data_IF_807977949165
#
_entry.id   IF_807977949165
#
_cell.length_a   1.000
_cell.length_b   1.000
_cell.length_c   1.000
_cell.angle_alpha   90.00
_cell.angle_beta   90.00
_cell.angle_gamma   90.00
#
_symmetry.space_group_name_H-M   'P 1'
#
loop_
_entity.id
_entity.type
_entity.pdbx_description
1 polymer ?
#
# COMPACT_ATOMS: atom_id res chain seq x y z
N UNK A 1 -15.91 0.75 -7.10
CA UNK A 1 -15.41 -0.70 -6.79
C UNK A 1 -15.63 -1.56 -7.28
N UNK A 2 -14.71 -2.54 -7.37
CA UNK A 2 -14.77 -3.71 -8.67
C UNK A 2 -15.04 -5.10 -7.66
N UNK A 3 -14.46 -5.18 -6.90
CA UNK A 3 -15.13 -6.61 -6.35
C UNK A 3 -15.81 -6.92 -5.76
N UNK A 4 -16.45 -6.02 -4.76
CA UNK A 4 -18.32 -5.99 -4.38
C UNK A 4 -18.99 -5.97 -5.35
N UNK A 5 -18.80 -5.49 -6.76
CA UNK A 5 -19.38 -5.50 -7.24
C UNK A 5 -19.87 -6.51 -8.26
N UNK A 6 -18.82 -7.36 -9.04
CA UNK A 6 -18.61 -8.27 -9.44
C UNK A 6 -18.13 -9.90 -8.77
N UNK A 7 -17.38 -10.16 -7.64
CA UNK A 7 -17.16 -11.05 -6.84
C UNK A 7 -17.52 -11.23 -5.35
N UNK A 8 -18.70 -11.11 -5.04
CA UNK A 8 -19.20 -10.63 -3.62
C UNK A 8 -18.93 -11.74 -2.89
N UNK A 9 -18.78 -13.23 -3.23
CA UNK A 9 -17.76 -14.09 -2.59
C UNK A 9 -16.76 -14.17 -2.16
N UNK A 10 -16.03 -13.17 -3.10
CA UNK A 10 -14.58 -13.23 -2.54
C UNK A 10 -14.40 -12.38 -1.98
N UNK A 11 -15.30 -10.99 -1.32
CA UNK A 11 -15.33 -10.02 -0.63
C UNK A 11 -15.39 -10.38 0.66
N UNK A 12 -16.41 -11.49 0.95
CA UNK A 12 -16.78 -12.01 2.01
C UNK A 12 -15.32 -12.70 2.87
N UNK A 13 -14.77 -12.71 2.09
CA UNK A 13 -13.24 -13.77 2.32
C UNK A 13 -12.51 -12.97 3.34
N UNK A 14 -12.69 -11.29 3.23
CA UNK A 14 -11.91 -10.37 3.62
C UNK A 14 -12.58 -9.96 4.71
N UNK A 15 -12.14 -8.66 5.54
CA UNK A 15 -12.49 -7.89 6.79
C UNK A 15 -13.09 -6.61 5.83
N UNK A 16 -14.12 -6.05 6.19
CA UNK A 16 -14.42 -5.14 5.92
C UNK A 16 -13.36 -3.44 6.28
N UNK A 17 -11.89 -4.00 6.57
CA UNK A 17 -11.25 -2.60 6.99
C UNK A 17 -10.49 -2.67 5.80
N UNK A 18 -9.80 -1.89 5.44
CA UNK A 18 -8.44 -1.70 4.19
C UNK A 18 -7.58 -0.86 4.79
N UNK A 19 -6.39 -1.70 4.33
CA UNK A 19 -5.12 -1.29 4.27
C UNK A 19 -4.51 -0.75 3.08
N UNK A 20 -4.72 0.71 2.99
CA UNK A 20 -4.43 1.40 1.78
C UNK A 20 -2.63 1.79 1.92
N UNK A 21 -1.99 1.68 1.48
CA UNK A 21 -0.58 2.02 1.05
C UNK A 21 -0.27 3.22 0.49
N UNK A 22 -1.23 4.07 -0.24
CA UNK A 22 -1.83 5.48 -0.68
C UNK A 22 -1.40 6.10 0.19
N UNK A 23 -2.55 5.89 1.71
CA UNK A 23 -2.72 6.52 2.42
C UNK A 23 -1.72 6.92 3.43
N UNK A 24 -0.70 6.26 3.71
CA UNK A 24 0.24 5.97 4.48
C UNK A 24 1.33 6.76 3.47
N UNK A 25 1.95 6.85 2.36
CA UNK A 25 2.25 7.57 1.59
C UNK A 25 2.36 9.04 1.59
N UNK A 26 0.94 9.60 1.63
CA UNK A 26 0.23 10.81 1.83
C UNK A 26 0.67 11.72 3.03
N UNK A 27 0.54 10.86 4.25
CA UNK A 27 0.70 11.33 5.06
C UNK A 27 2.22 11.00 5.42
N UNK A 28 3.10 10.27 5.33
CA UNK A 28 4.44 10.83 4.92
C UNK A 28 5.09 12.12 4.03
N UNK A 29 4.21 12.14 3.47
CA UNK A 29 4.99 13.20 1.89
C UNK A 29 4.47 14.51 3.28
N UNK A 30 3.82 14.61 3.83
CA UNK A 30 3.29 15.89 4.48
C UNK A 30 4.21 15.92 6.13
N UNK A 31 4.28 14.92 6.77
CA UNK A 31 4.94 14.82 8.06
C UNK A 31 6.23 14.55 8.07
N UNK A 32 6.87 13.69 7.44
CA UNK A 32 8.33 12.91 7.20
C UNK A 32 8.67 12.66 5.84
N UNK A 33 8.69 13.58 4.60
CA UNK A 33 9.06 13.78 3.22
C UNK A 33 10.38 12.67 2.62
N UNK A 34 11.47 13.14 4.11
CA UNK A 34 12.39 12.24 3.46
C UNK A 34 12.60 10.72 3.49
N UNK A 35 11.83 10.24 4.45
CA UNK A 35 10.88 8.26 3.96
C UNK A 35 10.71 8.44 2.71
N UNK A 36 10.02 9.48 1.95
CA UNK A 36 10.19 8.63 0.23
C UNK A 36 11.36 8.58 -0.70
N UNK A 37 12.15 9.38 -0.49
CA UNK A 37 13.37 8.93 -1.11
C UNK A 37 13.81 7.50 -0.78
N UNK A 38 12.96 6.79 0.23
CA UNK A 38 13.57 5.25 0.42
C UNK A 38 12.61 4.93 0.07
N UNK A 39 11.80 4.90 -1.01
CA UNK A 39 10.69 4.11 -1.57
C UNK A 39 11.03 3.84 -3.17
N UNK A 40 11.77 3.04 -3.97
CA UNK A 40 11.77 2.23 -4.70
C UNK A 40 10.34 2.33 -5.25
N UNK A 41 10.28 2.35 -6.53
CA UNK A 41 9.17 2.11 -7.60
C UNK A 41 9.91 1.47 -8.72
N UNK A 42 9.68 0.34 -9.21
CA UNK A 42 10.61 -0.56 -10.45
C UNK A 42 9.74 -0.26 -11.64
N UNK A 43 8.24 0.19 -11.88
CA UNK A 43 7.53 0.81 -12.44
C UNK A 43 7.12 -0.47 -13.29
N UNK A 44 6.81 -1.53 -13.14
CA UNK A 44 6.24 -3.15 -13.52
C UNK A 44 4.69 -3.19 -13.73
N UNK A 45 4.32 -3.40 -15.22
CA UNK A 45 3.19 -3.11 -15.47
C UNK A 45 1.82 -4.33 -15.18
N UNK A 46 2.40 -5.13 -14.19
CA UNK A 46 1.93 -6.71 -13.90
C UNK A 46 1.42 -6.70 -12.61
N UNK A 47 0.18 -6.85 -12.53
CA UNK A 47 -0.49 -6.94 -11.26
C UNK A 47 0.35 -7.36 -9.92
N UNK A 48 0.75 -8.83 -10.15
CA UNK A 48 1.69 -9.00 -9.28
C UNK A 48 2.80 -8.11 -8.92
N UNK A 49 3.61 -7.81 -9.87
CA UNK A 49 4.49 -6.80 -9.39
C UNK A 49 4.35 -5.42 -8.87
N UNK A 50 2.88 -4.99 -8.99
CA UNK A 50 2.33 -3.80 -8.39
C UNK A 50 1.97 -4.14 -6.89
N UNK A 51 1.17 -5.50 -6.89
CA UNK A 51 1.61 -5.92 -4.91
C UNK A 51 2.45 -5.82 -4.55
N UNK A 52 3.65 -6.48 -5.38
CA UNK A 52 5.16 -6.69 -4.64
C UNK A 52 5.77 -5.19 -4.16
N UNK A 53 6.00 -4.14 -5.14
CA UNK A 53 6.03 -3.08 -4.88
C UNK A 53 4.96 -1.93 -3.45
N UNK A 54 3.81 -2.45 -3.38
CA UNK A 54 3.10 -1.69 -2.34
C UNK A 54 3.39 -2.68 -0.78
N UNK A 55 3.40 -4.20 -0.96
CA UNK A 55 4.50 -4.70 0.06
C UNK A 55 5.68 -4.07 0.41
N UNK A 56 6.48 -3.51 -0.42
CA UNK A 56 7.91 -3.22 0.00
C UNK A 56 7.74 -1.79 -0.01
N UNK A 57 6.56 -1.19 -0.31
CA UNK A 57 6.67 0.30 0.20
C UNK A 57 6.26 0.00 1.49
N UNK A 58 5.09 -0.32 1.89
CA UNK A 58 4.60 -0.29 3.09
C UNK A 58 5.73 -0.86 4.56
N UNK A 59 6.72 -1.87 3.72
CA UNK A 59 7.80 -2.13 4.81
C UNK A 59 8.94 -1.06 4.77
N UNK A 60 8.87 -0.43 4.17
CA UNK A 60 9.91 0.85 4.41
C UNK A 60 9.34 2.12 5.60
N UNK A 61 8.03 2.17 5.25
CA UNK A 61 7.21 3.02 6.17
C UNK A 61 7.32 2.57 7.73
N UNK A 62 6.90 1.01 7.67
CA UNK A 62 6.85 0.43 8.63
C UNK A 62 8.29 1.03 9.46
N UNK A 63 9.49 0.75 9.06
CA UNK A 63 10.63 0.99 9.35
C UNK A 63 11.05 2.47 9.37
N UNK A 64 10.55 3.22 8.80
CA UNK A 64 11.12 4.51 9.17
C UNK A 64 9.88 5.71 9.54
N UNK A 65 8.82 5.58 8.92
CA UNK A 65 7.88 6.22 9.75
C UNK A 65 7.23 5.99 11.04
N UNK A 66 6.80 4.76 11.34
CA UNK A 66 6.40 4.55 12.02
C UNK A 66 7.01 4.46 13.51
N UNK A 67 6.19 4.21 14.83
CA UNK A 67 7.22 4.26 15.99
C UNK A 67 6.53 2.99 16.27
N UNK A 68 7.93 1.72 16.09
CA UNK A 68 7.58 0.79 16.95
C UNK A 68 8.12 0.18 17.82
#
# INVERSE_FOLDING_TARGET
RFINKYMPEFEDCFHYRNVDVSTVKELARRWKPEVLDKVVKTGAHLALDDIRESIAELKVYQKHFFKS
#
